data_IF_379535743974
#
_entry.id   IF_379535743974
#
_cell.length_a   1.000
_cell.length_b   1.000
_cell.length_c   1.000
_cell.angle_alpha   90.00
_cell.angle_beta   90.00
_cell.angle_gamma   90.00
#
_symmetry.space_group_name_H-M   'P 1'
#
loop_
_entity.id
_entity.type
_entity.pdbx_description
1 polymer ?
#
# COMPACT_ATOMS: atom_id res chain seq x y z
N UNK A 1 -10.07 2.49 -13.00
CA UNK A 1 -8.91 3.59 -13.09
C UNK A 1 -7.60 3.36 -12.59
N UNK A 2 -7.56 3.52 -11.57
CA UNK A 2 -6.89 3.28 -10.49
C UNK A 2 -5.33 2.33 -10.38
N UNK A 3 -5.70 1.35 -11.62
CA UNK A 3 -4.73 0.32 -11.43
C UNK A 3 -3.52 0.47 -11.69
N UNK A 4 -2.68 1.85 -12.75
CA UNK A 4 -2.05 2.07 -13.07
C UNK A 4 -0.93 2.98 -12.43
N UNK A 5 -1.63 3.72 -10.99
CA UNK A 5 -0.64 4.32 -9.79
C UNK A 5 -0.09 3.11 -9.02
N UNK A 6 0.81 3.69 -8.39
CA UNK A 6 2.21 2.97 -7.92
C UNK A 6 1.42 2.37 -6.62
N UNK A 7 1.50 1.49 -6.38
CA UNK A 7 0.84 0.65 -4.99
C UNK A 7 2.30 -0.15 -4.37
N UNK A 8 2.36 -1.28 -3.52
CA UNK A 8 3.61 -1.25 -2.83
C UNK A 8 4.17 -2.49 -3.33
N UNK A 9 5.82 -3.12 -3.53
CA UNK A 9 6.38 -3.51 -4.05
C UNK A 9 5.67 -5.20 -3.57
N UNK A 10 5.58 -6.17 -4.83
CA UNK A 10 4.88 -7.25 -4.58
C UNK A 10 5.97 -8.15 -3.65
N UNK A 11 6.92 -7.77 -3.87
CA UNK A 11 7.93 -8.93 -2.54
C UNK A 11 7.84 -8.73 -1.27
N UNK A 12 7.71 -7.30 -0.88
CA UNK A 12 7.15 -6.86 0.50
C UNK A 12 6.14 -6.79 1.01
N UNK A 13 4.60 -7.20 0.06
CA UNK A 13 3.86 -7.52 0.26
C UNK A 13 3.62 -9.43 0.66
N UNK A 14 4.01 -9.84 -0.47
CA UNK A 14 4.10 -11.26 0.06
C UNK A 14 4.91 -11.40 0.95
N UNK A 15 5.70 -10.99 1.25
CA UNK A 15 6.63 -11.67 2.85
C UNK A 15 6.03 -10.76 4.01
N UNK A 16 5.34 -10.11 3.91
CA UNK A 16 4.02 -9.45 5.21
C UNK A 16 3.28 -9.99 5.06
N UNK A 17 2.49 -11.67 5.04
CA UNK A 17 1.59 -12.22 5.17
C UNK A 17 2.25 -13.36 6.17
N UNK A 18 0.86 -13.31 7.14
CA UNK A 18 0.84 -13.98 8.48
C UNK A 18 0.07 -15.35 8.18
N UNK A 19 0.53 -16.60 8.19
CA UNK A 19 -0.06 -18.12 8.16
C UNK A 19 -0.68 -18.50 9.64
N UNK A 20 -1.68 -19.12 10.02
CA UNK A 20 -1.80 -19.29 11.03
C UNK A 20 -2.62 -20.45 11.05
N UNK A 21 -2.12 -22.06 11.56
CA UNK A 21 -2.80 -23.22 11.71
C UNK A 21 -3.57 -24.04 13.09
N UNK A 22 -4.37 -23.99 12.71
CA UNK A 22 -4.87 -24.75 14.39
C UNK A 22 -3.70 -25.99 14.89
N UNK A 23 -3.36 -25.94 16.08
CA UNK A 23 -2.20 -26.58 16.98
C UNK A 23 -0.78 -26.09 16.54
N UNK A 24 -0.42 -24.95 15.94
CA UNK A 24 0.40 -24.13 15.53
C UNK A 24 1.26 -23.41 17.72
N UNK A 25 2.10 -23.76 17.81
CA UNK A 25 3.18 -22.73 18.41
C UNK A 25 3.24 -21.64 18.61
N UNK A 26 2.39 -20.94 18.72
CA UNK A 26 3.31 -19.21 18.58
C UNK A 26 2.57 -18.23 20.05
N UNK A 27 3.14 -17.98 20.88
CA UNK A 27 2.88 -16.92 21.65
C UNK A 27 1.48 -15.83 21.55
N UNK A 28 0.13 -16.14 22.17
CA UNK A 28 -0.55 -15.03 21.87
C UNK A 28 -0.08 -13.34 21.71
N UNK A 29 0.86 -13.11 22.20
CA UNK A 29 1.83 -11.71 22.37
C UNK A 29 2.67 -11.67 21.18
N UNK A 30 3.04 -12.62 20.88
CA UNK A 30 4.14 -12.86 19.49
C UNK A 30 2.93 -12.53 18.20
N UNK A 31 2.21 -13.26 18.17
CA UNK A 31 0.57 -13.03 16.94
C UNK A 31 0.19 -11.68 16.99
N UNK A 32 -0.50 -10.91 18.09
CA UNK A 32 -0.48 -9.45 18.46
C UNK A 32 0.64 -8.82 17.86
N UNK A 33 2.20 -9.07 18.05
CA UNK A 33 3.09 -8.38 17.74
C UNK A 33 2.65 -8.29 15.80
N UNK A 34 3.02 -9.30 15.50
CA UNK A 34 2.90 -9.59 13.89
C UNK A 34 1.71 -9.24 13.05
N UNK A 35 0.36 -8.88 13.73
CA UNK A 35 -0.70 -8.30 13.22
C UNK A 35 -0.74 -7.29 13.20
N UNK A 36 0.39 -6.04 14.27
CA UNK A 36 0.74 -5.07 14.16
C UNK A 36 2.00 -4.72 13.29
N UNK A 37 2.66 -5.30 12.85
CA UNK A 37 3.51 -5.07 11.79
C UNK A 37 3.03 -5.56 10.66
N UNK A 38 1.84 -6.20 10.89
CA UNK A 38 0.78 -6.31 9.12
C UNK A 38 -0.45 -5.03 8.94
N UNK A 39 0.06 -3.69 9.89
CA UNK A 39 -0.33 -2.80 9.78
C UNK A 39 -2.12 -2.63 10.05
N UNK A 40 -2.75 -4.06 10.59
CA UNK A 40 -3.99 -3.84 11.35
C UNK A 40 -3.69 -3.50 13.20
N UNK A 41 -5.14 -2.68 13.04
CA UNK A 41 -5.31 -1.75 14.59
C UNK A 41 -6.11 -2.32 15.46
N UNK A 42 -6.07 -2.63 16.82
CA UNK A 42 -6.16 -2.82 17.49
C UNK A 42 -7.37 -1.99 18.33
N UNK A 43 -8.82 -2.26 18.15
CA UNK A 43 -9.85 -1.61 18.60
C UNK A 43 -10.81 -2.81 19.27
N UNK A 44 -11.20 -2.22 20.54
CA UNK A 44 -12.28 -3.56 20.89
C UNK A 44 -13.50 -3.06 21.00
N UNK A 45 -14.05 -1.58 20.85
CA UNK A 45 -15.37 -0.98 20.26
C UNK A 45 -15.79 -1.15 19.03
N UNK A 46 -14.79 -0.57 18.43
CA UNK A 46 -15.50 -0.25 16.49
C UNK A 46 -14.40 -1.32 16.13
N UNK A 47 -15.08 -2.72 15.34
CA UNK A 47 -14.35 -3.41 14.44
C UNK A 47 -14.90 -3.59 13.48
N UNK A 48 -13.67 -2.77 12.41
CA UNK A 48 -14.39 -2.96 11.03
C UNK A 48 -12.94 -3.89 10.55
N UNK A 49 -12.97 -3.64 9.06
CA UNK A 49 -11.63 -4.30 7.84
C UNK A 49 -10.57 -3.76 8.47
N UNK A 50 -9.43 -4.57 8.90
CA UNK A 50 -8.13 -4.24 9.10
C UNK A 50 -7.92 -4.14 10.74
N UNK A 51 -8.58 -4.54 10.85
CA UNK A 51 -8.39 -4.16 12.72
C UNK A 51 -8.78 -5.73 13.38
N UNK A 52 -8.37 -6.08 14.77
CA UNK A 52 -8.42 -6.82 15.68
C UNK A 52 -8.68 -6.51 16.56
N UNK A 53 -9.43 -7.51 17.68
CA UNK A 53 -9.93 -6.80 19.16
C UNK A 53 -9.42 -8.29 20.36
N UNK A 54 -9.11 -8.19 20.85
CA UNK A 54 -8.59 -8.99 22.15
C UNK A 54 -9.54 -9.30 22.97
N UNK A 55 -10.09 -10.34 23.48
CA UNK A 55 -10.99 -11.25 24.52
C UNK A 55 -10.52 -12.21 25.40
N UNK A 56 -9.77 -12.13 26.68
CA UNK A 56 -9.07 -13.11 27.22
C UNK A 56 -8.29 -13.60 26.01
N UNK A 57 -8.29 -15.06 26.23
CA UNK A 57 -7.23 -15.98 24.91
C UNK A 57 -7.79 -16.05 23.25
N UNK A 58 -8.45 -14.98 23.18
CA UNK A 58 -8.93 -15.28 21.82
C UNK A 58 -8.75 -13.66 21.41
N UNK A 59 -8.75 -14.13 20.08
CA UNK A 59 -8.47 -12.58 19.25
C UNK A 59 -9.10 -12.55 17.62
N UNK A 60 -9.82 -11.95 17.71
CA UNK A 60 -11.02 -11.96 16.54
C UNK A 60 -10.09 -10.79 15.52
N UNK A 61 -10.03 -11.18 14.48
CA UNK A 61 -9.02 -10.24 13.41
C UNK A 61 -10.06 -9.79 11.88
N UNK A 62 -10.59 -9.04 11.73
CA UNK A 62 -11.12 -8.82 10.44
C UNK A 62 -10.27 -8.67 9.11
N UNK A 63 -9.92 -9.46 8.20
CA UNK A 63 -8.73 -9.12 7.66
C UNK A 63 -9.20 -8.18 6.59
N UNK A 64 -7.83 -7.91 5.95
CA UNK A 64 -7.86 -6.41 4.86
C UNK A 64 -8.44 -7.45 3.52
N UNK A 65 -8.18 -8.39 3.53
CA UNK A 65 -8.48 -8.69 1.93
C UNK A 65 -10.38 -9.69 2.16
N UNK A 66 -10.92 -9.57 3.03
CA UNK A 66 -12.60 -9.59 3.15
C UNK A 66 -13.61 -8.80 3.74
N UNK A 67 -14.83 -8.62 2.61
CA UNK A 67 -15.70 -7.75 3.32
C UNK A 67 -16.34 -7.64 4.18
N UNK A 68 -17.18 -8.95 4.27
CA UNK A 68 -17.80 -9.22 5.75
C UNK A 68 -17.85 -10.32 6.63
N UNK A 69 -16.49 -10.43 6.65
CA UNK A 69 -16.53 -11.85 7.76
C UNK A 69 -15.16 -11.97 8.65
N UNK A 70 -14.84 -12.49 9.02
CA UNK A 70 -14.22 -12.02 10.35
C UNK A 70 -13.54 -13.44 10.58
N UNK A 71 -12.61 -13.80 11.16
CA UNK A 71 -11.99 -14.75 11.65
C UNK A 71 -11.74 -14.47 13.46
N UNK A 72 -11.76 -15.58 14.19
CA UNK A 72 -11.98 -15.81 15.40
C UNK A 72 -11.00 -17.01 15.56
N UNK A 73 -9.76 -16.76 16.30
CA UNK A 73 -8.38 -17.25 16.83
C UNK A 73 -8.64 -17.40 17.96
N UNK A 74 -8.49 -18.80 19.13
CA UNK A 74 -8.63 -19.43 19.95
C UNK A 74 -6.97 -19.83 20.36
N UNK A 75 -6.35 -19.44 21.69
CA UNK A 75 -5.62 -19.93 22.14
C UNK A 75 -5.51 -20.75 23.47
N UNK A 76 -4.70 -21.90 24.02
CA UNK A 76 -5.16 -22.43 24.71
C UNK A 76 -3.35 -22.33 25.58
N UNK A 77 -3.07 -21.51 25.68
CA UNK A 77 -1.58 -21.21 26.12
C UNK A 77 -0.84 -20.60 24.95
N UNK A 78 -0.01 -20.93 24.94
CA UNK A 78 0.79 -20.71 23.24
C UNK A 78 0.47 -21.58 22.23
N UNK A 79 -0.78 -22.26 22.26
CA UNK A 79 -0.83 -23.07 20.83
C UNK A 79 -2.09 -22.73 20.19
N UNK A 80 -2.41 -22.65 19.36
CA UNK A 80 -3.84 -22.04 18.09
C UNK A 80 -5.08 -23.56 19.01
N UNK A 81 -5.72 -23.19 19.72
CA UNK A 81 -6.74 -24.16 19.51
C UNK A 81 -7.69 -24.10 18.51
N UNK A 82 -8.03 -23.50 18.22
CA UNK A 82 -9.48 -23.24 16.64
C UNK A 82 -9.12 -21.75 16.27
N UNK A 83 -9.50 -22.28 14.59
CA UNK A 83 -9.88 -21.06 13.76
C UNK A 83 -11.34 -20.99 13.31
N UNK A 84 -12.26 -19.68 13.63
CA UNK A 84 -13.44 -19.94 12.90
C UNK A 84 -13.66 -18.48 12.42
N UNK A 85 -14.25 -18.93 11.62
CA UNK A 85 -14.95 -17.94 10.51
C UNK A 85 -16.18 -16.85 11.07
N UNK A 86 -16.58 -16.17 11.33
CA UNK A 86 -17.70 -15.55 11.94
C UNK A 86 -18.50 -14.12 11.31
N UNK A 87 -19.78 -14.17 11.09
CA UNK A 87 -20.26 -12.83 10.66
C UNK A 87 -19.88 -11.60 11.92
N UNK A 88 -19.12 -10.43 11.70
CA UNK A 88 -18.89 -9.37 12.75
C UNK A 88 -19.95 -8.32 13.10
N UNK A 89 -21.26 -8.76 12.25
CA UNK A 89 -22.11 -7.78 12.65
C UNK A 89 -23.36 -8.65 13.54
N UNK A 90 -23.65 -9.81 13.84
CA UNK A 90 -24.37 -10.87 14.10
C UNK A 90 -23.60 -11.69 15.01
N UNK A 91 -22.57 -12.02 14.79
CA UNK A 91 -21.74 -12.70 15.54
C UNK A 91 -21.75 -14.18 15.29
N UNK A 92 -22.52 -14.80 14.40
CA UNK A 92 -22.72 -15.81 14.18
C UNK A 92 -21.65 -17.07 13.31
N UNK A 93 -21.43 -17.88 13.83
CA UNK A 93 -20.50 -18.87 13.23
C UNK A 93 -20.97 -19.09 12.54
N UNK A 94 -19.71 -19.48 11.22
CA UNK A 94 -19.74 -19.84 9.33
C UNK A 94 -19.42 -20.93 9.42
N UNK A 95 -17.53 -21.11 9.76
CA UNK A 95 -17.13 -22.43 9.68
C UNK A 95 -15.84 -22.62 10.45
N UNK A 96 -15.08 -23.39 10.41
CA UNK A 96 -13.84 -23.37 10.76
C UNK A 96 -12.76 -23.70 9.73
N UNK A 97 -11.52 -23.53 9.84
CA UNK A 97 -10.57 -23.66 9.52
C UNK A 97 -9.44 -24.48 9.84
N UNK A 98 -8.66 -25.51 9.46
CA UNK A 98 -7.18 -25.60 9.19
C UNK A 98 -5.95 -24.77 9.53
N UNK A 99 -6.38 -24.09 8.72
CA UNK A 99 -5.69 -22.70 8.47
C UNK A 99 -5.80 -21.11 7.98
N UNK A 100 -5.50 -20.30 8.30
CA UNK A 100 -5.65 -18.88 6.96
C UNK A 100 -4.60 -17.95 7.05
N UNK A 101 -5.23 -17.57 6.07
CA UNK A 101 -3.58 -16.76 5.85
C UNK A 101 -3.97 -15.11 5.87
N UNK A 102 -3.53 -13.81 6.68
CA UNK A 102 -3.61 -12.90 7.17
C UNK A 102 -2.96 -11.71 6.43
N UNK A 103 -3.58 -10.83 5.18
CA UNK A 103 -2.93 -10.31 4.39
C UNK A 103 -2.35 -9.11 5.33
N UNK A 104 -1.71 -8.23 4.48
CA UNK A 104 -1.06 -7.18 5.59
C UNK A 104 -2.38 -6.02 5.21
N UNK A 105 -2.70 -5.24 5.67
CA UNK A 105 -3.45 -4.31 5.84
C UNK A 105 -3.66 -2.60 5.09
N UNK A 106 -2.01 -2.93 4.36
CA UNK A 106 -1.49 -1.76 4.00
C UNK A 106 -0.53 -2.19 2.53
N UNK A 107 -1.08 -1.84 0.84
CA UNK A 107 0.52 -2.08 0.17
C UNK A 107 1.51 -1.66 0.44
N UNK A 108 1.38 -0.21 1.21
CA UNK A 108 3.02 -0.01 1.78
C UNK A 108 3.77 -0.44 2.64
N UNK A 109 3.11 -1.78 3.06
CA UNK A 109 4.35 -2.21 4.45
C UNK A 109 5.84 -2.50 3.81
N UNK A 110 6.43 -2.42 4.82
CA UNK A 110 7.94 -2.61 5.24
C UNK A 110 8.61 -3.58 5.79
N UNK A 111 9.77 -4.04 5.34
CA UNK A 111 10.29 -4.65 6.42
C UNK A 111 10.96 -3.48 7.11
N UNK A 112 11.61 -3.93 8.63
CA UNK A 112 12.12 -3.35 9.16
C UNK A 112 13.47 -2.46 8.64
N UNK A 113 14.60 -3.51 8.41
CA UNK A 113 15.51 -2.96 7.90
C UNK A 113 15.65 -1.90 6.27
N UNK A 114 14.94 -2.19 5.88
CA UNK A 114 14.25 -1.60 4.49
C UNK A 114 13.88 -0.04 5.11
N UNK A 115 12.88 -0.25 6.14
CA UNK A 115 12.10 1.00 6.36
C UNK A 115 13.13 1.97 7.31
N UNK A 116 14.29 1.76 7.89
CA UNK A 116 15.57 2.21 8.44
C UNK A 116 16.11 2.57 7.80
N UNK A 117 16.17 2.10 6.51
CA UNK A 117 17.19 2.82 4.91
C UNK A 117 16.71 3.78 4.40
N UNK A 118 15.22 3.74 4.53
CA UNK A 118 14.70 4.81 3.32
C UNK A 118 14.43 5.84 4.22
N UNK A 119 14.13 5.86 5.67
CA UNK A 119 14.57 7.14 6.81
C UNK A 119 15.37 7.70 6.81
N UNK A 120 16.93 7.03 6.72
CA UNK A 120 17.95 7.15 5.92
C UNK A 120 18.30 9.00 5.14
N UNK A 121 17.04 7.55 3.74
CA UNK A 121 17.54 8.21 2.59
C UNK A 121 16.54 9.69 2.39
N UNK A 122 15.46 9.79 2.88
CA UNK A 122 14.46 10.42 3.30
C UNK A 122 15.09 11.61 4.02
N UNK A 123 15.76 11.50 4.90
CA UNK A 123 16.79 12.73 5.95
C UNK A 123 17.69 13.52 5.00
N UNK A 124 18.26 12.85 4.20
CA UNK A 124 19.69 13.05 3.36
C UNK A 124 18.94 13.83 2.00
N UNK A 125 18.03 13.67 1.56
CA UNK A 125 16.89 14.13 0.61
C UNK A 125 16.13 15.89 1.16
N UNK A 126 15.94 15.18 2.39
CA UNK A 126 15.24 16.70 2.91
C UNK A 126 16.25 17.47 3.44
N UNK A 127 17.28 17.00 3.75
CA UNK A 127 18.38 18.64 4.10
C UNK A 127 18.81 18.79 3.20
N UNK A 128 19.18 18.28 1.95
CA UNK A 128 19.38 18.83 0.49
C UNK A 128 18.18 20.07 -0.49
N UNK A 129 16.89 18.95 -0.23
CA UNK A 129 15.80 20.58 -0.65
C UNK A 129 15.73 21.76 0.17
N UNK A 130 16.07 21.40 1.28
CA UNK A 130 15.98 22.63 2.64
C UNK A 130 17.16 23.57 2.21
N UNK A 131 18.32 23.15 1.97
CA UNK A 131 19.41 23.56 1.57
C UNK A 131 19.48 24.42 -0.21
N UNK A 132 18.54 24.00 -0.82
CA UNK A 132 17.82 24.58 -1.84
C UNK A 132 17.17 25.92 -1.52
N UNK A 133 16.26 25.83 -0.83
CA UNK A 133 15.03 26.56 -0.78
C UNK A 133 15.61 27.57 0.16
N UNK A 134 17.02 27.87 0.67
CA UNK A 134 17.32 28.59 1.79
C UNK A 134 18.08 29.29 0.86
N UNK A 135 19.01 28.86 -0.23
CA UNK A 135 19.69 29.40 -1.42
C UNK A 135 18.73 30.38 -2.10
N UNK A 136 17.85 30.03 -2.34
CA UNK A 136 16.76 30.32 -3.26
C UNK A 136 15.80 31.42 -2.05
N UNK A 137 16.11 31.75 -0.84
CA UNK A 137 15.24 32.75 0.54
C UNK A 137 13.91 32.28 0.30
N UNK A 138 13.37 30.86 0.17
CA UNK A 138 12.18 30.55 0.37
C UNK A 138 11.99 29.75 1.71
N UNK A 139 11.71 31.05 2.55
CA UNK A 139 11.71 30.69 3.76
C UNK A 139 10.68 29.96 4.48
N UNK A 140 9.73 30.30 3.81
CA UNK A 140 7.52 29.34 4.10
C UNK A 140 8.08 27.93 3.53
N UNK A 141 8.49 28.02 2.18
CA UNK A 141 8.67 26.23 1.32
C UNK A 141 9.89 25.50 2.66
N UNK A 142 10.80 26.10 2.70
CA UNK A 142 11.36 25.43 3.82
C UNK A 142 11.42 25.43 5.12
N UNK A 143 10.68 26.21 6.15
CA UNK A 143 9.57 25.54 7.17
C UNK A 143 8.97 24.57 7.21
N UNK A 144 7.89 24.77 5.90
CA UNK A 144 6.87 23.85 5.53
C UNK A 144 7.38 22.82 5.26
N UNK A 145 7.80 22.64 4.14
CA UNK A 145 8.56 21.25 4.04
C UNK A 145 9.51 20.53 5.02
N UNK A 146 9.88 21.14 5.73
CA UNK A 146 10.71 20.73 7.06
C UNK A 146 9.73 20.24 8.16
N UNK A 147 8.99 21.16 8.54
CA UNK A 147 8.44 20.68 9.78
C UNK A 147 6.99 19.41 8.92
N UNK A 148 6.59 19.02 8.12
CA UNK A 148 5.58 18.58 7.70
C UNK A 148 6.98 16.66 7.34
N UNK A 149 8.16 17.24 6.96
CA UNK A 149 8.71 15.91 6.76
C UNK A 149 9.47 15.00 7.82
N UNK A 150 9.15 16.15 8.99
CA UNK A 150 9.86 15.18 10.46
C UNK A 150 9.08 14.82 11.17
N UNK A 151 7.82 15.25 11.18
CA UNK A 151 6.25 14.74 11.71
C UNK A 151 5.92 13.05 10.73
N UNK A 152 6.26 13.59 9.80
CA UNK A 152 6.07 12.19 8.86
C UNK A 152 6.97 11.02 8.95
N UNK A 153 7.95 11.47 9.12
CA UNK A 153 9.55 10.56 9.82
C UNK A 153 9.62 9.78 10.90
N UNK A 154 9.09 11.02 12.22
CA UNK A 154 8.46 10.48 13.37
C UNK A 154 7.20 9.52 13.33
N UNK A 155 6.44 9.65 12.78
CA UNK A 155 5.44 8.76 12.42
C UNK A 155 5.51 7.42 12.06
N UNK A 156 6.59 7.12 10.86
CA UNK A 156 7.18 5.81 10.27
C UNK A 156 7.63 5.46 11.24
N UNK A 157 8.52 6.09 12.27
CA UNK A 157 9.81 5.21 13.35
C UNK A 157 8.82 4.79 14.38
N UNK A 158 7.51 5.43 14.66
CA UNK A 158 7.09 4.90 15.56
C UNK A 158 5.61 3.78 15.31
N UNK A 159 4.98 3.99 13.75
CA UNK A 159 4.25 3.21 13.46
C UNK A 159 3.98 2.33 12.54
N UNK A 160 5.37 2.62 11.65
CA UNK A 160 5.68 1.98 10.27
C UNK A 160 4.85 2.30 9.25
N UNK A 161 4.23 3.60 9.51
CA UNK A 161 3.64 4.25 8.21
C UNK A 161 3.17 6.03 8.68
N UNK A 162 2.97 6.75 7.61
CA UNK A 162 1.94 7.83 7.86
C UNK A 162 1.15 8.22 7.20
N UNK A 163 0.23 9.48 7.34
CA UNK A 163 -0.95 10.14 6.25
C UNK A 163 0.09 10.16 5.11
N UNK A 164 -0.20 9.69 3.83
CA UNK A 164 0.67 10.08 2.32
C UNK A 164 1.97 9.47 2.54
N UNK A 165 2.04 8.25 3.11
CA UNK A 165 3.22 7.04 2.83
C UNK A 165 3.36 7.09 1.34
N UNK A 166 2.95 7.35 0.58
CA UNK A 166 2.61 6.65 -0.74
C UNK A 166 3.84 7.62 -1.38
N UNK A 167 3.95 8.96 -0.98
CA UNK A 167 4.63 9.91 -1.30
C UNK A 167 6.31 9.70 -0.92
N UNK A 168 6.46 9.00 -0.13
CA UNK A 168 7.68 8.28 0.33
C UNK A 168 8.02 6.29 -0.60
N UNK A 169 7.16 6.35 -1.61
CA UNK A 169 7.08 5.07 -2.26
C UNK A 169 8.64 4.43 -2.76
N UNK A 170 9.44 5.37 -3.15
CA UNK A 170 10.72 5.28 -3.96
C UNK A 170 11.35 4.64 -2.62
N UNK A 171 11.78 5.19 -1.29
CA UNK A 171 12.16 5.02 -0.44
C UNK A 171 12.02 3.31 -0.28
N UNK A 172 10.81 3.52 -0.03
CA UNK A 172 9.94 2.08 0.79
C UNK A 172 10.60 0.73 -0.45
N UNK A 173 10.11 0.97 -1.69
CA UNK A 173 10.28 -0.37 -2.80
C UNK A 173 11.95 -0.03 -3.17
N UNK A 174 12.50 0.79 -2.61
CA UNK A 174 14.30 0.50 -3.03
C UNK A 174 14.32 0.87 -4.26
N UNK A 175 13.53 1.53 -4.97
CA UNK A 175 13.56 1.81 -6.48
C UNK A 175 14.58 3.62 -6.98
N UNK A 176 14.87 3.38 -7.67
CA UNK A 176 16.15 4.82 -8.07
C UNK A 176 15.15 5.83 -8.59
N UNK A 177 15.51 6.96 -8.75
CA UNK A 177 14.89 8.16 -8.96
C UNK A 177 13.96 8.38 -10.47
N UNK A 178 12.93 8.30 -10.62
CA UNK A 178 12.53 7.97 -12.05
C UNK A 178 12.18 7.02 -12.41
N UNK A 179 12.32 5.89 -11.86
CA UNK A 179 11.57 4.28 -12.31
C UNK A 179 10.37 4.73 -12.19
N UNK A 180 9.61 3.81 -13.02
CA UNK A 180 8.43 3.11 -12.77
C UNK A 180 8.07 2.63 -11.51
N UNK A 181 6.82 3.47 -10.78
CA UNK A 181 6.14 2.55 -9.19
C UNK A 181 5.91 1.13 -9.68
N UNK A 182 5.68 0.68 -8.50
CA UNK A 182 4.94 -0.98 -8.27
C UNK A 182 4.24 -0.76 -8.91
N UNK A 183 3.01 -1.29 -9.52
CA UNK A 183 1.79 -1.35 -10.22
C UNK A 183 0.91 -2.86 -9.84
N UNK A 184 -0.16 -2.54 -9.73
CA UNK A 184 -1.43 -4.00 -10.21
C UNK A 184 -0.78 -4.61 -11.62
N UNK A 185 0.20 -4.59 -12.62
CA UNK A 185 0.57 -5.52 -13.26
C UNK A 185 2.01 -6.27 -13.15
N UNK A 186 2.78 -5.89 -12.02
CA UNK A 186 3.47 -7.35 -11.20
C UNK A 186 2.78 -7.91 -10.98
N UNK A 187 1.60 -7.91 -10.08
CA UNK A 187 0.81 -8.73 -9.50
C UNK A 187 -0.06 -9.77 -10.63
N UNK A 188 0.11 -9.75 -11.26
CA UNK A 188 -0.69 -10.16 -12.38
C UNK A 188 0.10 -11.64 -13.03
N UNK A 189 -0.47 -12.35 -12.85
CA UNK A 189 0.48 -13.71 -13.91
C UNK A 189 0.78 -13.64 -14.83
N UNK A 190 1.49 -13.89 -15.55
CA UNK A 190 2.25 -13.93 -16.91
C UNK A 190 1.68 -14.29 -18.09
N UNK A 191 0.58 -15.54 -17.42
CA UNK A 191 -0.40 -15.88 -18.94
C UNK A 191 -1.68 -15.18 -18.50
N UNK A 192 -1.92 -14.08 -18.00
CA UNK A 192 -2.94 -13.29 -17.89
C UNK A 192 -3.80 -12.72 -19.32
N UNK A 193 -5.00 -11.89 -18.92
CA UNK A 193 -5.31 -11.32 -20.34
C UNK A 193 -6.35 -10.36 -19.89
N UNK A 194 -5.71 -9.01 -20.51
CA UNK A 194 -6.43 -7.91 -19.87
C UNK A 194 -8.10 -7.65 -21.08
N UNK A 195 -8.60 -7.23 -20.46
CA UNK A 195 -9.88 -6.82 -21.37
C UNK A 195 -10.28 -5.64 -20.54
N UNK A 196 -10.11 -4.24 -21.48
CA UNK A 196 -10.31 -2.92 -21.64
C UNK A 196 -11.56 -3.07 -22.35
N UNK A 197 -12.89 -2.51 -21.02
CA UNK A 197 -14.34 -1.95 -21.30
C UNK A 197 -13.93 -0.58 -21.13
N UNK A 198 -15.04 -0.07 -22.35
CA UNK A 198 -15.23 1.66 -22.89
C UNK A 198 -13.99 1.99 -23.35
N UNK A 199 -12.74 1.34 -24.06
CA UNK A 199 -11.53 1.76 -24.41
C UNK A 199 -11.75 2.87 -24.99
N UNK A 200 -12.53 3.08 -25.81
CA UNK A 200 -12.62 4.99 -26.56
C UNK A 200 -12.68 5.56 -25.41
N UNK A 201 -12.74 5.46 -23.78
CA UNK A 201 -12.97 6.78 -23.07
C UNK A 201 -11.18 6.06 -22.45
N UNK A 202 -11.24 4.99 -21.58
CA UNK A 202 -10.41 4.51 -20.90
C UNK A 202 -8.92 4.68 -21.45
N UNK A 203 -8.48 4.52 -22.43
CA UNK A 203 -7.05 4.71 -23.40
C UNK A 203 -6.55 5.82 -23.28
N UNK A 204 -7.45 6.56 -23.62
CA UNK A 204 -7.08 8.66 -23.63
C UNK A 204 -6.72 8.82 -22.19
N UNK A 205 -7.81 8.39 -21.97
CA UNK A 205 -7.77 8.63 -20.37
C UNK A 205 -6.13 8.04 -19.28
N UNK A 206 -5.69 7.00 -19.62
CA UNK A 206 -4.33 6.38 -19.03
C UNK A 206 -3.13 7.31 -19.71
N UNK A 207 -3.71 7.40 -20.94
CA UNK A 207 -2.24 8.81 -21.59
C UNK A 207 -2.52 10.23 -21.33
N UNK A 208 -3.77 10.76 -20.56
CA UNK A 208 -3.50 11.45 -19.86
C UNK A 208 -3.08 11.92 -18.64
N UNK A 209 -3.39 10.63 -17.86
CA UNK A 209 -3.34 10.45 -15.91
C UNK A 209 -1.59 11.24 -15.54
N UNK A 210 -0.48 10.56 -16.59
CA UNK A 210 0.96 10.95 -16.33
C UNK A 210 1.02 12.50 -16.34
N UNK A 211 0.70 13.04 -17.06
CA UNK A 211 0.82 14.66 -16.94
C UNK A 211 0.13 15.76 -16.46
N UNK A 212 -0.90 15.06 -15.72
CA UNK A 212 -1.82 15.78 -14.67
C UNK A 212 -1.41 15.81 -13.71
N UNK A 213 -1.11 14.06 -13.22
CA UNK A 213 -0.54 13.90 -11.58
C UNK A 213 0.61 14.49 -11.75
N UNK A 214 2.08 14.42 -12.75
CA UNK A 214 2.97 15.60 -12.79
C UNK A 214 3.25 16.97 -12.67
N UNK A 215 2.82 17.78 -13.02
CA UNK A 215 1.98 18.61 -12.96
C UNK A 215 1.85 19.04 -11.50
N UNK A 216 0.47 18.63 -11.01
CA UNK A 216 -0.13 18.43 -9.82
C UNK A 216 1.26 18.36 -8.11
N UNK A 217 2.25 17.73 -8.88
CA UNK A 217 2.80 17.05 -8.10
C UNK A 217 4.16 17.98 -7.80
N UNK A 218 4.76 18.83 -9.48
CA UNK A 218 5.33 19.66 -9.46
C UNK A 218 5.16 20.67 -8.03
N UNK A 219 3.95 20.99 -8.44
CA UNK A 219 3.82 22.59 -7.83
C UNK A 219 3.62 22.06 -6.03
N UNK A 220 2.92 20.88 -5.63
CA UNK A 220 3.27 20.93 -4.13
C UNK A 220 5.03 20.65 -4.12
N UNK A 221 5.65 19.77 -4.87
CA UNK A 221 7.05 20.01 -4.95
C UNK A 221 7.93 21.62 -4.50
N UNK A 222 7.54 22.24 -5.60
CA UNK A 222 8.14 23.49 -5.82
C UNK A 222 7.36 24.28 -4.38
N UNK A 223 6.26 24.38 -3.80
CA UNK A 223 5.79 25.34 -2.66
C UNK A 223 6.15 24.15 -1.41
N UNK A 224 6.84 23.73 -1.17
CA UNK A 224 7.13 22.98 -0.12
C UNK A 224 6.20 22.12 0.49
N UNK A 225 4.67 21.77 -0.17
CA UNK A 225 4.16 20.60 0.11
C UNK A 225 4.96 19.10 0.43
N UNK A 226 5.25 18.90 -0.14
CA UNK A 226 6.30 17.50 -0.34
C UNK A 226 7.63 17.47 -1.22
N UNK A 227 8.30 16.37 -0.61
CA UNK A 227 9.43 16.01 -1.32
C UNK A 227 9.53 16.14 -2.54
N UNK A 228 10.39 16.14 -3.45
CA UNK A 228 10.61 16.02 -4.55
C UNK A 228 10.43 14.16 -5.03
N UNK A 229 10.87 13.69 -4.43
CA UNK A 229 10.37 11.58 -4.61
C UNK A 229 9.31 11.75 -4.62
N UNK A 230 7.89 12.64 -4.03
CA UNK A 230 6.75 12.38 -4.49
C UNK A 230 6.14 12.28 -5.94
N UNK A 231 7.20 12.81 -6.76
CA UNK A 231 7.10 12.22 -8.20
C UNK A 231 7.09 11.47 -8.68
N UNK A 232 7.88 10.48 -8.28
CA UNK A 232 8.32 9.09 -8.23
C UNK A 232 7.23 7.80 -8.01
N UNK A 233 5.96 8.63 -7.25
CA UNK A 233 4.93 7.95 -7.10
C UNK A 233 3.69 8.23 -7.92
N UNK A 234 3.50 7.94 -9.12
CA UNK A 234 3.18 8.56 -10.21
C UNK A 234 2.40 7.49 -11.00
N UNK A 235 1.09 7.72 -11.52
CA UNK A 235 0.68 6.03 -12.69
C UNK A 235 1.90 6.36 -14.09
N UNK A 236 1.99 4.84 -14.19
CA UNK A 236 2.47 4.80 -15.37
C UNK A 236 2.35 5.36 -16.50
N UNK A 237 3.52 5.63 -17.31
CA UNK A 237 3.14 7.03 -18.83
C UNK A 237 2.57 5.55 -19.68
N UNK A 238 2.09 6.00 -20.82
CA UNK A 238 1.39 5.50 -21.99
C UNK A 238 2.24 4.11 -22.31
N UNK A 239 3.29 4.07 -22.15
CA UNK A 239 4.53 3.91 -22.98
C UNK A 239 4.62 2.44 -22.22
N UNK A 240 5.17 3.03 -20.28
CA UNK A 240 5.57 1.58 -19.69
C UNK A 240 4.40 0.96 -19.79
N UNK A 241 3.02 1.18 -19.47
CA UNK A 241 1.67 0.59 -19.61
C UNK A 241 1.44 -0.49 -20.43
N UNK A 242 1.89 0.24 -21.83
CA UNK A 242 1.75 -0.47 -23.04
C UNK A 242 2.95 -1.41 -23.26
N UNK A 243 4.08 -1.55 -22.50
CA UNK A 243 4.84 -2.41 -22.40
C UNK A 243 4.75 -3.20 -21.50
N UNK A 244 4.18 -3.45 -20.12
CA UNK A 244 3.72 -4.06 -19.03
C UNK A 244 2.24 -4.99 -19.25
N UNK A 245 1.58 -4.30 -20.18
CA UNK A 245 0.16 -5.03 -20.18
C UNK A 245 0.73 -6.13 -20.82
N UNK A 246 -0.24 -7.24 -20.33
CA UNK A 246 -0.59 -8.78 -20.69
C UNK A 246 -1.11 -8.69 -22.42
N UNK A 247 -1.48 -9.58 -23.20
CA UNK A 247 -2.03 -9.57 -24.04
C UNK A 247 -3.47 -8.94 -23.97
N UNK A 248 -4.44 -7.87 -24.79
CA UNK A 248 -5.04 -7.62 -24.29
C UNK A 248 -6.46 -7.21 -25.48
N UNK A 249 -7.54 -7.25 -25.00
CA UNK A 249 -8.63 -7.14 -25.83
C UNK A 249 -8.97 -5.78 -25.48
N UNK A 250 -9.60 -4.89 -26.50
CA UNK A 250 -10.07 -3.52 -26.10
C UNK A 250 -11.50 -3.78 -26.64
N UNK A 251 -12.37 -3.40 -25.87
CA UNK A 251 -14.06 -3.46 -26.03
C UNK A 251 -14.51 -2.27 -25.85
N UNK A 252 -15.38 -2.12 -27.08
CA UNK A 252 -16.29 -0.68 -26.52
C UNK A 252 -16.68 -0.07 -27.60
N UNK A 253 -18.47 -0.12 -27.59
CA UNK A 253 -19.58 0.38 -28.66
C UNK A 253 -19.05 1.19 -29.50
N UNK A 254 -18.36 1.98 -29.10
CA UNK A 254 -18.33 3.39 -30.18
C UNK A 254 -16.60 3.63 -30.34
N UNK A 255 -15.96 2.73 -31.19
CA UNK A 255 -14.66 3.02 -31.38
C UNK A 255 -14.49 4.42 -32.01
N UNK A 256 -13.47 5.01 -31.40
CA UNK A 256 -12.67 6.21 -32.10
C UNK A 256 -11.55 5.89 -32.94
N UNK A 257 -11.28 6.62 -33.62
CA UNK A 257 -9.90 6.81 -34.80
C UNK A 257 -8.70 6.29 -34.16
N UNK A 258 -8.53 6.65 -33.07
CA UNK A 258 -7.80 5.94 -32.34
C UNK A 258 -7.48 4.72 -31.69
N UNK A 259 -8.38 4.19 -31.45
CA UNK A 259 -8.30 2.67 -31.45
C UNK A 259 -8.34 1.52 -32.84
N UNK A 260 -8.24 2.35 -33.39
CA UNK A 260 -8.48 1.44 -35.07
C UNK A 260 -6.76 0.85 -35.51
N UNK A 261 -5.74 1.70 -35.08
CA UNK A 261 -4.36 1.78 -35.47
C UNK A 261 -3.72 1.55 -34.08
N UNK A 262 -3.93 0.80 -32.79
CA UNK A 262 -3.41 0.24 -31.81
C UNK A 262 -3.19 -0.91 -32.06
#
# INVERSE_FOLDING_TARGET
MFRIYGIGSVDSYSKMTLEIKKGQNINLMEFLRELVELQYKRNNIDFRRGMFRVTGDRVDVFPAQLEDIAWRISFFGDEVEDIKEFDPLTGEFIQSFEEVKIFANSHYITPKPRLENAIKEIKKDLKIRLEEFDKEKKLLEFQRLKERTNFDLEMIQATGTCSGIENYSRYLSGRQPGEPPPTLYEFIPENSLLIIDESHVSVPQINGMYKGDRSRKKTLSDYGFRLPSALDNRPLTFEEWNMMRPPTIFLSATPGLSLIHI
#
